data_IF_752840936643
#
_entry.id   IF_752840936643
#
_cell.length_a   1.000
_cell.length_b   1.000
_cell.length_c   1.000
_cell.angle_alpha   90.00
_cell.angle_beta   90.00
_cell.angle_gamma   90.00
#
_symmetry.space_group_name_H-M   'P 1'
#
loop_
_entity.id
_entity.type
_entity.pdbx_description
1 polymer ?
#
# COMPACT_ATOMS: atom_id res chain seq x y z
N UNK A 1 23.88 -2.67 -11.57
CA UNK A 1 22.58 -3.21 -10.90
C UNK A 1 22.40 -4.35 -9.83
N UNK A 2 23.96 -4.60 -10.29
CA UNK A 2 24.21 -6.09 -9.24
C UNK A 2 24.90 -5.18 -7.54
N UNK A 3 25.29 -4.51 -7.87
CA UNK A 3 26.05 -3.66 -6.40
C UNK A 3 24.72 -2.77 -5.62
N UNK A 4 23.70 -2.85 -6.10
CA UNK A 4 22.42 -2.59 -4.91
C UNK A 4 22.35 -3.29 -4.35
N UNK A 5 21.76 -4.81 -4.99
CA UNK A 5 21.58 -5.78 -4.10
C UNK A 5 22.73 -6.21 -3.31
N UNK A 6 23.98 -6.09 -3.21
CA UNK A 6 24.73 -6.60 -2.08
C UNK A 6 24.62 -5.58 -1.30
N UNK A 7 23.93 -4.49 -1.41
CA UNK A 7 23.94 -3.54 -0.05
C UNK A 7 22.94 -3.86 0.50
N UNK A 8 21.90 -3.63 0.19
CA UNK A 8 20.42 -4.64 0.52
C UNK A 8 20.52 -5.88 1.69
N UNK A 9 21.36 -6.73 1.11
CA UNK A 9 21.34 -8.29 1.50
C UNK A 9 22.33 -7.37 2.69
N UNK A 10 23.28 -6.90 2.59
CA UNK A 10 24.21 -6.78 3.89
C UNK A 10 23.54 -5.97 5.12
N UNK A 11 23.26 -4.81 4.42
CA UNK A 11 21.95 -4.24 5.46
C UNK A 11 20.86 -5.24 6.27
N UNK A 12 20.52 -5.86 5.21
CA UNK A 12 19.01 -6.90 6.30
C UNK A 12 19.99 -7.78 7.08
N UNK A 13 21.09 -7.94 6.74
CA UNK A 13 21.78 -9.12 7.59
C UNK A 13 22.08 -8.42 8.78
N UNK A 14 22.66 -7.34 8.59
CA UNK A 14 23.23 -6.23 10.00
C UNK A 14 21.85 -5.96 10.68
N UNK A 15 20.83 -5.62 10.79
CA UNK A 15 19.41 -5.54 10.73
C UNK A 15 19.36 -6.72 11.95
N UNK A 16 18.97 -8.21 11.35
CA UNK A 16 18.72 -9.45 11.79
C UNK A 16 19.59 -9.42 13.13
N UNK A 17 20.90 -9.43 13.15
CA UNK A 17 21.89 -9.65 13.42
C UNK A 17 21.88 -8.78 14.50
N UNK A 18 21.65 -7.55 14.60
CA UNK A 18 21.44 -6.65 16.00
C UNK A 18 20.67 -6.29 17.12
N UNK A 19 18.98 -6.55 15.97
CA UNK A 19 17.97 -7.30 16.58
C UNK A 19 18.05 -8.35 17.40
N UNK A 20 18.71 -9.45 17.44
CA UNK A 20 18.68 -10.74 17.58
C UNK A 20 19.81 -10.29 18.80
N UNK A 21 20.78 -9.78 19.02
CA UNK A 21 21.82 -9.01 19.93
C UNK A 21 20.90 -8.57 21.20
N UNK A 22 20.06 -7.59 20.89
CA UNK A 22 19.43 -6.70 21.05
C UNK A 22 18.30 -7.45 22.03
N UNK A 23 17.49 -8.67 21.54
CA UNK A 23 16.37 -10.02 22.23
C UNK A 23 17.52 -10.44 23.34
N UNK A 24 18.68 -11.00 23.23
CA UNK A 24 19.44 -11.84 23.91
C UNK A 24 20.30 -11.00 25.20
N UNK A 25 20.31 -9.79 25.03
CA UNK A 25 21.04 -8.71 25.90
C UNK A 25 19.76 -8.64 26.59
N UNK A 26 18.54 -8.21 26.07
CA UNK A 26 16.96 -7.68 26.82
C UNK A 26 16.70 -9.51 27.64
N UNK A 27 16.64 -10.54 27.25
CA UNK A 27 16.64 -11.74 27.83
C UNK A 27 17.58 -12.19 29.19
N UNK A 28 18.48 -11.67 28.83
CA UNK A 28 19.85 -12.09 30.13
C UNK A 28 19.60 -10.96 30.74
N UNK A 29 19.26 -9.76 30.39
CA UNK A 29 19.24 -8.79 31.95
C UNK A 29 18.02 -9.05 32.22
N UNK A 30 16.50 -9.52 31.97
CA UNK A 30 15.36 -9.74 32.43
C UNK A 30 15.67 -11.50 33.43
N UNK A 31 16.86 -11.77 33.66
CA UNK A 31 17.55 -13.09 33.92
C UNK A 31 16.76 -14.10 33.79
N UNK A 32 16.15 -14.60 32.52
CA UNK A 32 15.42 -15.33 32.01
C UNK A 32 16.22 -16.21 31.12
N UNK A 33 15.72 -17.56 31.11
CA UNK A 33 16.29 -18.35 30.13
C UNK A 33 15.73 -18.38 28.64
N UNK A 34 16.41 -19.28 27.68
CA UNK A 34 16.00 -19.01 26.20
C UNK A 34 14.64 -19.71 26.26
N UNK A 35 14.26 -20.74 26.90
CA UNK A 35 13.40 -21.71 27.27
C UNK A 35 11.91 -20.86 27.05
N UNK A 36 12.39 -19.87 28.65
CA UNK A 36 10.85 -19.51 29.03
C UNK A 36 10.27 -18.51 28.19
N UNK A 37 11.69 -17.46 27.48
CA UNK A 37 11.44 -16.49 26.48
C UNK A 37 10.42 -17.03 25.11
N UNK A 38 11.23 -17.99 24.62
CA UNK A 38 10.45 -19.02 23.24
C UNK A 38 9.09 -19.38 23.89
N UNK A 39 8.60 -19.93 24.93
CA UNK A 39 7.37 -19.95 25.38
C UNK A 39 6.64 -18.74 25.42
N UNK A 40 7.16 -18.11 25.86
CA UNK A 40 6.44 -16.87 26.49
C UNK A 40 5.70 -16.12 24.82
N UNK A 41 6.92 -15.95 23.99
CA UNK A 41 7.18 -15.51 22.32
C UNK A 41 5.89 -16.23 21.87
N UNK A 42 5.59 -17.56 22.04
CA UNK A 42 4.97 -18.32 21.24
C UNK A 42 6.12 -18.68 20.02
N UNK A 43 6.92 -19.36 19.92
CA UNK A 43 7.97 -20.04 19.06
C UNK A 43 8.80 -21.15 20.21
N UNK A 44 9.62 -21.99 19.12
CA UNK A 44 9.93 -23.04 19.54
C UNK A 44 11.71 -21.77 20.04
N UNK A 45 12.71 -22.83 21.05
CA UNK A 45 13.80 -22.74 21.57
C UNK A 45 14.97 -22.57 20.55
N UNK A 46 14.56 -23.27 19.49
CA UNK A 46 15.20 -23.16 18.07
C UNK A 46 15.16 -21.96 17.11
N UNK A 47 13.47 -21.36 17.32
CA UNK A 47 13.51 -20.32 16.71
C UNK A 47 14.27 -19.26 16.81
N UNK A 48 14.07 -18.90 18.00
CA UNK A 48 14.30 -18.12 19.45
C UNK A 48 15.82 -17.77 19.04
N UNK A 49 16.91 -19.07 19.31
CA UNK A 49 18.51 -19.44 19.26
C UNK A 49 19.02 -18.34 17.75
N UNK A 50 18.13 -18.83 16.74
CA UNK A 50 18.38 -18.21 15.46
C UNK A 50 18.47 -17.03 15.49
N UNK A 51 17.20 -16.57 15.92
CA UNK A 51 16.53 -15.08 15.84
C UNK A 51 17.58 -14.63 16.79
N UNK A 52 18.42 -15.01 18.21
CA UNK A 52 19.02 -13.89 18.46
C UNK A 52 20.72 -13.89 18.20
N UNK A 53 21.04 -14.85 17.29
CA UNK A 53 22.02 -15.25 16.28
C UNK A 53 22.07 -14.42 14.89
N UNK A 54 20.63 -14.16 14.72
CA UNK A 54 20.74 -13.15 13.33
C UNK A 54 20.42 -13.67 12.51
N UNK A 55 20.03 -15.27 12.32
CA UNK A 55 19.75 -16.02 11.20
C UNK A 55 18.56 -16.18 10.70
N UNK A 56 17.45 -15.69 11.23
CA UNK A 56 16.14 -15.60 11.42
C UNK A 56 15.28 -14.42 11.24
N UNK A 57 14.58 -14.08 10.58
CA UNK A 57 13.60 -12.86 10.20
C UNK A 57 13.04 -12.64 11.37
N UNK A 58 12.71 -11.73 11.91
CA UNK A 58 11.38 -11.73 13.07
C UNK A 58 10.30 -11.02 12.17
N UNK A 59 9.27 -11.63 12.48
CA UNK A 59 7.69 -11.49 11.88
C UNK A 59 7.90 -10.61 13.14
N UNK A 60 6.79 -9.27 12.30
CA UNK A 60 6.16 -7.97 13.22
C UNK A 60 5.47 -8.57 14.34
N UNK A 61 4.66 -9.22 14.14
CA UNK A 61 4.09 -10.27 15.31
C UNK A 61 4.71 -10.75 16.61
N UNK A 62 5.84 -11.49 15.92
CA UNK A 62 7.00 -11.93 17.09
C UNK A 62 7.11 -10.92 18.00
N UNK A 63 7.92 -9.88 16.75
CA UNK A 63 8.51 -8.47 17.50
C UNK A 63 7.66 -7.67 18.64
N UNK A 64 6.50 -7.47 17.63
CA UNK A 64 5.04 -6.66 18.84
C UNK A 64 5.31 -7.70 20.22
N UNK A 65 5.11 -9.14 20.26
CA UNK A 65 5.05 -9.95 21.37
C UNK A 65 6.20 -9.58 22.27
N UNK A 66 7.34 -9.79 21.86
CA UNK A 66 8.77 -9.46 23.00
C UNK A 66 8.62 -8.16 23.49
N UNK A 67 8.44 -7.01 22.54
CA UNK A 67 8.21 -5.57 22.82
C UNK A 67 7.23 -5.82 23.62
N UNK A 68 6.45 -6.23 23.83
CA UNK A 68 5.29 -6.08 25.06
C UNK A 68 5.44 -6.52 26.26
N UNK A 69 6.31 -8.07 26.03
CA UNK A 69 6.83 -9.06 27.58
C UNK A 69 8.28 -7.78 27.77
N UNK A 70 8.75 -7.39 27.10
CA UNK A 70 10.61 -6.41 27.82
C UNK A 70 9.57 -5.17 28.64
N UNK A 71 7.97 -4.77 28.03
CA UNK A 71 7.78 -3.75 28.10
C UNK A 71 8.47 -2.69 27.47
N UNK A 72 8.78 -2.66 26.21
CA UNK A 72 9.97 -1.81 25.57
C UNK A 72 8.75 -1.37 24.23
N UNK A 73 9.57 -0.30 23.53
CA UNK A 73 8.67 0.08 22.32
C UNK A 73 9.58 -0.83 21.57
N UNK A 74 8.90 -1.28 20.60
CA UNK A 74 10.12 -1.74 19.26
C UNK A 74 11.19 -0.51 18.65
N UNK A 75 11.17 0.42 18.62
CA UNK A 75 12.16 1.33 18.74
C UNK A 75 13.57 0.62 19.16
N UNK A 76 13.12 0.46 20.72
CA UNK A 76 14.23 0.28 21.99
C UNK A 76 15.43 -0.90 21.18
N UNK A 77 14.71 -1.86 20.12
CA UNK A 77 15.62 -3.11 19.21
C UNK A 77 16.48 -2.37 18.67
N UNK A 78 16.14 -1.46 18.09
CA UNK A 78 17.04 -0.95 17.32
C UNK A 78 17.95 0.50 17.53
N UNK A 79 17.79 0.53 18.69
CA UNK A 79 18.68 2.30 19.65
C UNK A 79 20.16 2.11 19.56
N UNK A 80 20.59 0.76 18.87
CA UNK A 80 22.13 1.14 19.12
C UNK A 80 22.65 1.48 17.66
N UNK A 81 21.85 2.29 17.05
CA UNK A 81 21.85 2.33 15.27
C UNK A 81 22.31 4.40 15.48
N UNK A 82 23.81 4.17 15.29
CA UNK A 82 24.07 6.38 15.15
C UNK A 82 23.15 6.83 14.02
N UNK A 83 22.41 5.88 13.36
CA UNK A 83 20.87 6.28 12.70
C UNK A 83 19.90 6.19 13.29
N UNK A 84 19.08 6.24 13.77
CA UNK A 84 17.79 5.80 14.42
C UNK A 84 16.46 5.64 12.61
N UNK A 85 16.90 4.23 12.69
CA UNK A 85 16.08 3.65 11.65
C UNK A 85 14.55 3.75 11.49
N UNK A 86 13.74 4.00 10.94
CA UNK A 86 12.72 4.14 10.48
C UNK A 86 11.87 3.08 9.77
N UNK A 87 10.97 2.40 10.44
CA UNK A 87 10.67 1.24 9.49
C UNK A 87 9.33 2.02 8.18
N UNK A 88 9.61 1.90 7.64
CA UNK A 88 8.63 1.93 5.90
C UNK A 88 7.77 0.24 5.89
N UNK A 89 6.57 0.33 6.11
CA UNK A 89 5.89 -0.46 5.74
C UNK A 89 5.04 -0.35 4.03
N UNK A 90 4.81 -1.57 3.25
CA UNK A 90 4.97 -1.00 2.20
C UNK A 90 4.09 -2.32 1.50
N UNK A 91 3.07 -2.60 0.42
CA UNK A 91 3.03 -4.05 0.00
C UNK A 91 3.72 -4.22 -1.48
N UNK A 92 4.62 -3.07 -1.90
CA UNK A 92 5.25 -3.79 -3.09
C UNK A 92 6.02 -4.87 -2.80
N UNK A 93 6.34 -5.70 -3.68
CA UNK A 93 7.20 -6.43 -3.83
C UNK A 93 8.54 -6.36 -4.43
N UNK A 94 9.79 -7.06 -4.16
CA UNK A 94 11.21 -6.77 -5.06
C UNK A 94 10.76 -6.50 -6.83
N UNK A 95 10.12 -6.99 -7.27
CA UNK A 95 9.46 -7.38 -8.60
C UNK A 95 8.18 -6.02 -9.04
N UNK A 96 7.33 -5.45 -7.70
CA UNK A 96 6.90 -4.45 -8.12
C UNK A 96 7.46 -3.39 -8.33
N UNK A 97 6.44 -2.24 -9.16
CA UNK A 97 7.20 -0.88 -10.06
C UNK A 97 7.14 -0.20 -8.72
N UNK A 98 6.29 -0.11 -8.10
CA UNK A 98 6.58 1.03 -6.66
C UNK A 98 7.90 0.30 -5.96
N UNK A 99 8.44 -0.31 -6.25
CA UNK A 99 9.71 -0.67 -5.38
C UNK A 99 10.96 0.09 -5.54
N UNK A 100 10.91 0.41 -7.23
CA UNK A 100 11.74 1.47 -7.75
C UNK A 100 11.44 3.00 -6.51
N UNK A 101 10.38 3.39 -6.62
CA UNK A 101 10.22 4.91 -5.92
C UNK A 101 10.09 4.94 -4.63
N UNK A 102 9.73 3.56 -3.80
CA UNK A 102 10.37 3.36 -2.63
C UNK A 102 11.56 3.15 -1.90
N UNK A 103 12.40 2.78 -3.28
CA UNK A 103 13.87 2.96 -2.98
C UNK A 103 14.48 4.20 -2.95
N UNK A 104 14.10 4.40 -4.35
CA UNK A 104 14.66 6.30 -4.42
C UNK A 104 14.03 7.39 -3.06
N UNK A 105 12.61 6.71 -2.63
CA UNK A 105 12.46 7.94 -1.45
C UNK A 105 13.24 7.28 -0.22
N UNK A 106 13.14 6.11 0.08
CA UNK A 106 14.76 6.23 1.31
C UNK A 106 15.86 6.97 0.96
N UNK A 107 16.47 6.70 -0.21
CA UNK A 107 17.98 7.50 -0.35
C UNK A 107 17.49 8.91 -0.35
N UNK A 108 16.86 9.46 -0.67
CA UNK A 108 16.37 11.17 -0.41
C UNK A 108 16.01 11.58 0.95
N UNK A 109 15.47 10.74 1.24
CA UNK A 109 15.38 10.88 2.74
C UNK A 109 16.93 10.98 3.66
N UNK A 110 17.59 9.67 3.32
CA UNK A 110 18.96 9.58 3.92
C UNK A 110 19.96 11.15 3.35
N UNK A 111 19.72 10.95 1.91
CA UNK A 111 20.36 12.55 1.45
C UNK A 111 20.31 13.59 1.95
N UNK A 112 18.84 13.76 1.63
CA UNK A 112 18.58 15.21 2.51
C UNK A 112 18.49 15.59 3.83
N UNK A 113 18.89 14.39 4.70
CA UNK A 113 18.93 14.42 6.14
C UNK A 113 20.63 14.24 6.42
N UNK A 114 20.96 14.79 5.64
CA UNK A 114 23.00 14.38 6.26
C UNK A 114 22.68 12.50 6.51
N UNK A 115 22.34 11.44 6.62
CA UNK A 115 22.11 10.32 7.25
C UNK A 115 21.53 10.42 8.29
N UNK A 116 20.73 11.30 9.22
CA UNK A 116 20.48 11.18 10.41
C UNK A 116 18.77 10.57 10.41
N UNK A 117 18.31 10.52 9.07
CA UNK A 117 17.01 9.71 9.05
C UNK A 117 17.06 8.93 7.94
N UNK A 118 17.25 7.50 8.21
CA UNK A 118 17.07 6.06 7.64
C UNK A 118 15.63 6.04 7.33
N UNK A 119 15.35 5.12 6.11
CA UNK A 119 13.83 4.15 6.18
C UNK A 119 14.94 3.26 5.72
N UNK A 120 13.79 1.97 6.06
CA UNK A 120 13.85 0.54 6.15
C UNK A 120 12.79 0.20 4.94
N UNK A 121 12.44 -0.10 4.00
CA UNK A 121 11.41 -0.73 3.95
C UNK A 121 11.28 -2.35 4.20
N UNK A 122 10.40 -2.87 4.52
CA UNK A 122 9.97 -3.82 5.01
C UNK A 122 8.86 -4.34 3.86
N UNK A 123 8.96 -6.07 3.42
CA UNK A 123 8.33 -6.45 2.58
C UNK A 123 6.71 -7.23 3.37
N UNK A 124 6.04 -7.11 2.85
CA UNK A 124 4.80 -7.50 3.33
C UNK A 124 4.33 -9.29 3.95
N UNK A 125 5.46 -10.06 3.67
CA UNK A 125 5.98 -11.10 3.84
C UNK A 125 6.36 -10.89 5.52
N UNK A 126 6.67 -9.69 5.78
CA UNK A 126 7.62 -9.38 6.73
C UNK A 126 6.60 -9.14 7.93
N UNK A 127 5.91 -8.53 7.57
CA UNK A 127 4.88 -7.17 8.55
C UNK A 127 3.46 -7.80 8.10
N UNK A 128 3.23 -8.10 7.14
CA UNK A 128 1.72 -9.29 6.84
C UNK A 128 1.22 -7.89 5.75
N UNK A 129 -0.38 -7.88 6.08
CA UNK A 129 -1.09 -7.56 5.02
C UNK A 129 -1.60 -5.92 5.37
N UNK A 130 -1.70 -4.92 4.06
CA UNK A 130 -2.04 -3.71 4.13
C UNK A 130 -2.83 -3.21 5.65
N UNK A 131 -4.05 -3.93 5.64
CA UNK A 131 -4.79 -3.61 7.42
C UNK A 131 -3.89 -3.77 8.27
N UNK A 132 -3.18 -5.11 8.30
CA UNK A 132 -2.40 -5.10 9.59
C UNK A 132 -1.30 -3.89 9.63
N UNK A 133 -0.41 -3.94 8.39
CA UNK A 133 0.13 -2.73 8.42
C UNK A 133 -0.28 -1.32 8.99
N UNK A 134 -1.58 -1.02 8.68
CA UNK A 134 -2.32 0.09 8.83
C UNK A 134 -2.20 0.23 10.65
N UNK A 135 -2.64 -0.71 10.99
CA UNK A 135 -2.99 -1.07 12.48
C UNK A 135 -1.41 -0.83 13.57
N UNK A 136 -0.58 -1.37 12.68
CA UNK A 136 0.82 -1.34 13.07
C UNK A 136 1.53 0.32 12.95
N UNK A 137 1.33 1.20 11.80
CA UNK A 137 1.22 2.73 11.92
C UNK A 137 0.32 3.29 13.46
N UNK A 138 -0.56 3.05 13.51
CA UNK A 138 -1.08 3.64 14.30
C UNK A 138 -0.82 3.60 15.66
N UNK A 139 -0.77 2.00 15.90
CA UNK A 139 0.35 1.75 17.12
C UNK A 139 1.38 1.90 17.24
N UNK A 140 2.47 2.48 16.27
CA UNK A 140 4.10 3.48 15.72
C UNK A 140 4.64 2.22 16.01
N UNK A 141 4.48 0.85 15.63
CA UNK A 141 5.38 -0.49 15.46
C UNK A 141 5.66 -0.31 14.11
N UNK A 142 5.32 0.07 12.95
CA UNK A 142 6.49 0.71 12.14
C UNK A 142 6.18 2.39 11.98
N UNK A 143 7.04 3.05 11.45
CA UNK A 143 6.94 4.52 11.12
C UNK A 143 6.17 5.41 10.40
N UNK A 144 6.11 4.59 9.18
CA UNK A 144 5.49 4.84 7.78
C UNK A 144 4.70 3.91 7.24
N UNK A 145 3.68 4.44 6.15
CA UNK A 145 3.25 3.25 5.56
C UNK A 145 2.96 3.91 3.82
N UNK A 146 2.96 3.02 3.14
CA UNK A 146 2.80 3.77 1.42
C UNK A 146 2.05 2.88 0.65
N UNK A 147 0.48 3.41 0.71
CA UNK A 147 -0.59 2.34 -0.01
C UNK A 147 -1.84 3.23 -0.61
N UNK A 148 -2.73 3.12 -1.02
CA UNK A 148 -3.62 3.40 -1.54
C UNK A 148 -4.58 4.47 -0.26
N UNK A 149 -5.50 5.41 -0.45
CA UNK A 149 -5.73 6.22 0.98
C UNK A 149 -7.13 5.05 1.57
N UNK A 150 -7.95 4.40 0.44
CA UNK A 150 -8.92 4.01 1.14
C UNK A 150 -8.88 2.52 2.30
N UNK A 151 -7.43 2.44 2.58
CA UNK A 151 -7.28 1.31 3.80
C UNK A 151 -7.29 1.97 5.10
N UNK A 152 -7.31 4.14 5.11
CA UNK A 152 -7.49 4.46 6.25
C UNK A 152 -9.20 4.78 6.46
N UNK A 153 -10.39 4.03 5.99
CA UNK A 153 -11.74 4.01 5.76
C UNK A 153 -12.01 3.35 6.97
N UNK A 154 -11.14 2.26 7.80
CA UNK A 154 -11.64 1.95 9.21
C UNK A 154 -11.69 3.29 9.95
N UNK A 155 -10.62 4.14 10.10
CA UNK A 155 -10.79 5.11 11.16
C UNK A 155 -11.54 6.64 10.76
N UNK A 156 -11.37 6.61 9.16
CA UNK A 156 -12.42 7.65 8.62
C UNK A 156 -13.21 7.54 7.32
N UNK A 157 -14.21 6.87 7.41
CA UNK A 157 -15.49 6.28 6.30
C UNK A 157 -15.42 7.04 5.22
N UNK A 158 -15.02 8.32 5.27
CA UNK A 158 -14.79 8.94 3.68
C UNK A 158 -13.93 8.35 3.36
N UNK A 159 -12.53 7.28 3.36
CA UNK A 159 -11.91 7.68 2.44
C UNK A 159 -11.92 6.06 1.59
N UNK A 160 -13.28 5.51 2.13
CA UNK A 160 -13.99 4.59 0.78
C UNK A 160 -14.00 5.02 -0.03
N UNK A 161 -14.54 6.60 -0.80
CA UNK A 161 -14.63 6.99 -2.01
C UNK A 161 -13.64 6.64 -2.46
N UNK A 162 -12.32 6.16 -2.05
CA UNK A 162 -11.06 6.14 -3.05
C UNK A 162 -11.03 4.63 -3.20
N UNK A 163 -11.85 3.84 -3.36
CA UNK A 163 -12.20 2.14 -3.20
C UNK A 163 -12.60 1.84 -4.69
N UNK A 164 -13.48 2.63 -4.96
CA UNK A 164 -14.26 2.49 -6.35
C UNK A 164 -14.00 2.68 -7.26
N UNK A 165 -14.42 2.40 -8.23
CA UNK A 165 -13.85 2.69 -9.54
C UNK A 165 -14.97 3.91 -10.05
N UNK A 166 -14.37 5.02 -10.89
CA UNK A 166 -15.03 6.55 -11.36
C UNK A 166 -15.81 6.98 -10.01
N UNK A 167 -15.07 7.30 -9.30
CA UNK A 167 -15.22 8.01 -8.30
C UNK A 167 -15.05 9.89 -8.61
N UNK A 168 -14.15 9.57 -9.51
CA UNK A 168 -13.74 11.16 -10.36
C UNK A 168 -13.80 10.63 -11.68
N UNK A 169 -13.99 11.71 -12.68
CA UNK A 169 -14.18 12.25 -13.76
C UNK A 169 -13.38 12.78 -14.84
N UNK A 170 -12.45 13.34 -13.57
CA UNK A 170 -11.24 14.04 -14.32
C UNK A 170 -10.01 14.06 -13.56
N UNK A 171 -8.69 14.01 -13.54
CA UNK A 171 -7.52 14.48 -13.07
C UNK A 171 -7.90 15.75 -12.36
N UNK A 172 -8.48 16.53 -13.35
CA UNK A 172 -8.32 17.99 -12.30
C UNK A 172 -9.81 18.20 -11.39
N UNK A 173 -10.67 16.84 -11.73
CA UNK A 173 -12.12 17.05 -10.32
C UNK A 173 -11.31 16.21 -8.96
N UNK A 174 -10.79 15.28 -9.26
CA UNK A 174 -9.72 14.47 -8.25
C UNK A 174 -8.89 15.42 -7.65
N UNK A 175 -7.98 16.52 -8.54
CA UNK A 175 -7.17 17.83 -7.48
C UNK A 175 -8.18 18.41 -6.84
N UNK A 176 -9.42 19.12 -7.71
CA UNK A 176 -10.14 20.05 -6.64
C UNK A 176 -10.83 19.50 -5.67
N UNK A 177 -10.91 18.29 -5.52
CA UNK A 177 -11.61 17.68 -4.12
C UNK A 177 -10.06 17.52 -3.17
N UNK A 178 -9.30 17.02 -3.67
CA UNK A 178 -7.90 16.53 -3.02
C UNK A 178 -7.60 18.29 -2.03
N UNK A 179 -7.50 19.35 -2.74
CA UNK A 179 -7.35 20.68 -2.33
C UNK A 179 -8.71 21.31 -1.74
N UNK A 180 -9.59 20.69 -1.20
CA UNK A 180 -11.04 21.56 -0.68
C UNK A 180 -10.74 21.26 0.56
N UNK A 181 -11.55 22.10 1.18
CA UNK A 181 -11.80 22.61 2.63
C UNK A 181 -12.32 21.40 3.26
N UNK A 182 -13.21 20.60 2.87
CA UNK A 182 -13.92 19.56 3.32
C UNK A 182 -12.86 18.47 2.75
N UNK A 183 -12.04 17.54 1.95
CA UNK A 183 -11.01 16.85 1.99
C UNK A 183 -10.20 16.89 3.40
N UNK A 184 -9.62 18.17 3.94
CA UNK A 184 -8.72 18.75 4.62
C UNK A 184 -9.44 18.64 5.74
N UNK A 185 -10.54 18.86 6.16
CA UNK A 185 -11.20 19.26 7.54
C UNK A 185 -12.19 17.90 7.75
N UNK A 186 -12.80 17.65 6.94
CA UNK A 186 -13.43 16.03 7.18
C UNK A 186 -12.24 14.71 6.99
N UNK A 187 -11.40 14.67 6.19
CA UNK A 187 -10.60 13.62 6.04
C UNK A 187 -9.07 13.48 6.69
N UNK A 188 -8.77 14.77 6.66
CA UNK A 188 -7.44 14.66 6.72
C UNK A 188 -7.14 15.26 8.13
N UNK A 189 -7.54 15.75 8.93
CA UNK A 189 -7.58 16.62 10.31
C UNK A 189 -8.34 14.93 11.01
N UNK A 190 -9.76 14.17 11.32
CA UNK A 190 -9.65 13.37 11.69
C UNK A 190 -8.71 12.20 12.08
N UNK A 191 -8.32 11.95 10.71
CA UNK A 191 -7.05 10.66 10.52
C UNK A 191 -6.00 11.05 11.18
N UNK A 192 -5.72 12.42 10.98
CA UNK A 192 -4.11 12.86 12.09
C UNK A 192 -4.85 12.93 13.79
N UNK A 193 -6.29 13.05 14.04
CA UNK A 193 -6.48 12.67 15.44
C UNK A 193 -6.06 11.32 15.75
N UNK A 194 -6.66 10.58 14.90
CA UNK A 194 -6.38 9.22 15.40
C UNK A 194 -5.13 8.39 15.44
N UNK A 195 -3.63 9.80 15.03
CA UNK A 195 -2.51 9.16 14.77
C UNK A 195 -1.57 9.00 13.94
N UNK A 196 -2.32 9.36 13.14
CA UNK A 196 -1.84 8.75 11.57
C UNK A 196 -1.78 10.36 10.44
N UNK A 197 -0.59 10.75 9.92
CA UNK A 197 -0.45 11.64 9.26
C UNK A 197 -0.04 11.34 7.50
N UNK A 198 -0.50 12.26 6.63
CA UNK A 198 -0.18 11.72 5.32
C UNK A 198 1.39 13.06 5.44
N UNK A 199 2.30 12.34 4.80
CA UNK A 199 3.25 13.17 4.39
C UNK A 199 3.53 13.84 2.45
N UNK A 200 2.78 13.09 2.06
CA UNK A 200 2.77 13.38 0.68
C UNK A 200 1.29 14.93 0.19
N UNK A 201 1.51 16.05 0.81
CA UNK A 201 0.43 17.00 0.46
C UNK A 201 0.19 17.05 -0.96
N UNK A 202 1.03 16.88 -2.14
CA UNK A 202 1.28 17.16 -3.57
C UNK A 202 0.25 16.12 -3.93
N UNK A 203 -0.41 15.06 -3.14
CA UNK A 203 -0.72 13.61 -3.83
C UNK A 203 -0.42 13.23 -5.35
N UNK A 204 0.91 13.03 -5.64
CA UNK A 204 1.74 13.39 -7.01
C UNK A 204 2.21 11.88 -7.10
N UNK A 205 2.12 10.89 -6.12
CA UNK A 205 2.40 9.06 -6.40
C UNK A 205 1.00 8.60 -7.03
N UNK A 206 1.76 8.60 -8.42
CA UNK A 206 0.35 7.99 -9.42
C UNK A 206 0.87 6.32 -9.44
N UNK A 207 -0.18 5.32 -9.22
CA UNK A 207 0.07 4.22 -9.26
C UNK A 207 -0.19 3.53 -11.12
N UNK A 208 0.38 4.23 -12.18
CA UNK A 208 0.43 3.61 -13.43
C UNK A 208 -0.67 4.52 -14.12
N UNK A 209 -1.17 4.17 -15.33
CA UNK A 209 -1.96 4.83 -16.24
C UNK A 209 -3.25 5.04 -15.78
N UNK A 210 -3.46 3.93 -15.36
CA UNK A 210 -5.44 3.17 -15.18
C UNK A 210 -5.43 2.10 -14.44
N UNK A 211 -6.62 1.69 -14.34
CA UNK A 211 -7.22 0.47 -13.31
C UNK A 211 -7.33 -0.39 -14.80
N UNK A 212 -6.73 -1.62 -14.57
CA UNK A 212 -7.95 -2.52 -15.62
C UNK A 212 -8.07 -3.86 -15.03
N UNK A 213 -8.95 -4.15 -15.71
CA UNK A 213 -9.20 -5.55 -15.17
C UNK A 213 -8.78 -7.09 -16.38
N UNK A 214 -7.66 -7.74 -15.67
CA UNK A 214 -6.70 -8.75 -16.28
C UNK A 214 -7.75 -10.16 -16.05
N UNK A 215 -7.86 -10.84 -16.66
CA UNK A 215 -9.12 -12.13 -16.84
C UNK A 215 -8.81 -13.14 -18.10
N UNK A 216 -8.82 -14.52 -17.34
CA UNK A 216 -8.41 -15.54 -17.97
C UNK A 216 -9.80 -15.59 -19.39
N UNK A 217 -10.63 -14.75 -19.58
CA UNK A 217 -11.42 -14.57 -20.69
C UNK A 217 -11.57 -13.42 -21.33
N UNK A 218 -12.17 -13.18 -21.93
CA UNK A 218 -12.33 -11.92 -22.18
C UNK A 218 -13.68 -11.26 -21.44
N UNK A 219 -13.45 -9.86 -20.54
CA UNK A 219 -14.32 -8.88 -20.02
C UNK A 219 -14.74 -7.75 -20.49
N UNK A 220 -16.19 -7.56 -21.47
CA UNK A 220 -16.01 -6.16 -22.48
C UNK A 220 -17.09 -5.31 -21.85
N UNK A 221 -18.01 -6.27 -20.90
CA UNK A 221 -18.95 -5.28 -20.24
C UNK A 221 -19.21 -5.85 -18.82
N UNK A 222 -20.03 -5.31 -18.02
CA UNK A 222 -19.76 -5.80 -16.60
C UNK A 222 -20.56 -6.97 -16.56
N UNK A 223 -21.58 -7.18 -17.77
CA UNK A 223 -22.04 -8.74 -17.67
C UNK A 223 -20.96 -10.07 -18.25
N UNK A 224 -20.33 -9.50 -19.01
CA UNK A 224 -19.36 -10.56 -18.79
C UNK A 224 -18.50 -11.38 -17.39
N UNK A 225 -18.77 -10.20 -16.43
CA UNK A 225 -18.34 -10.90 -14.92
C UNK A 225 -19.36 -11.96 -14.07
N UNK A 226 -20.10 -11.90 -15.08
CA UNK A 226 -21.59 -12.64 -14.41
C UNK A 226 -20.66 -14.50 -13.77
N UNK A 227 -20.91 -14.61 -12.07
CA UNK A 227 -20.28 -15.90 -12.00
C UNK A 227 -18.42 -15.92 -11.74
N UNK A 228 -17.62 -15.23 -12.54
CA UNK A 228 -16.30 -15.19 -12.58
C UNK A 228 -16.17 -14.68 -10.98
N UNK A 229 -15.30 -15.92 -10.71
CA UNK A 229 -14.25 -15.35 -9.32
C UNK A 229 -13.10 -13.86 -9.39
N UNK A 230 -13.54 -13.07 -8.93
CA UNK A 230 -12.91 -11.62 -8.93
C UNK A 230 -12.44 -11.45 -7.49
N UNK A 231 -10.84 -11.14 -7.60
CA UNK A 231 -10.06 -10.63 -6.54
C UNK A 231 -10.36 -9.29 -5.99
N UNK A 232 -10.72 -9.61 -4.48
CA UNK A 232 -11.03 -8.33 -3.68
C UNK A 232 -9.73 -8.18 -2.70
N UNK A 233 -9.56 -6.95 -2.72
CA UNK A 233 -9.20 -6.59 -0.66
C UNK A 233 -10.53 -7.20 0.14
N UNK A 234 -9.81 -7.63 1.12
CA UNK A 234 -11.26 -8.07 2.04
C UNK A 234 -11.89 -6.68 2.58
N UNK A 235 -12.97 -6.47 1.91
CA UNK A 235 -14.08 -5.26 2.61
C UNK A 235 -15.45 -5.16 2.37
N UNK A 236 -15.91 -4.94 3.09
CA UNK A 236 -17.66 -5.19 3.15
C UNK A 236 -17.99 -4.29 1.83
N UNK A 237 -17.61 -3.24 1.40
CA UNK A 237 -17.36 -2.14 0.38
C UNK A 237 -17.39 -2.84 -1.16
N UNK A 238 -16.07 -3.42 -1.31
CA UNK A 238 -15.44 -3.87 -2.28
C UNK A 238 -15.85 -5.13 -2.78
N UNK A 239 -16.66 -6.32 -1.48
CA UNK A 239 -17.62 -7.49 -1.50
C UNK A 239 -18.82 -7.18 -2.37
N UNK A 240 -19.53 -5.68 -1.64
CA UNK A 240 -20.58 -5.75 -2.46
C UNK A 240 -20.43 -5.52 -3.60
N UNK A 241 -19.74 -4.45 -3.97
CA UNK A 241 -19.63 -3.99 -5.22
C UNK A 241 -19.57 -4.88 -6.60
N UNK A 242 -18.68 -5.70 -6.14
CA UNK A 242 -18.30 -6.65 -7.31
C UNK A 242 -19.11 -7.65 -7.17
N UNK A 243 -20.10 -8.23 -6.07
CA UNK A 243 -21.23 -9.17 -6.28
C UNK A 243 -22.34 -8.50 -6.97
N UNK A 244 -22.62 -7.22 -7.13
CA UNK A 244 -23.76 -6.29 -7.53
C UNK A 244 -23.68 -6.32 -9.20
N UNK A 245 -22.06 -6.10 -9.53
CA UNK A 245 -21.76 -6.59 -11.36
C UNK A 245 -22.18 -7.75 -11.59
N UNK A 246 -22.03 -8.72 -10.61
CA UNK A 246 -22.45 -9.61 -11.38
C UNK A 246 -21.53 -11.35 -10.84
N UNK A 247 -20.30 -11.03 -10.01
CA UNK A 247 -18.78 -11.67 -9.87
C UNK A 247 -19.17 -12.03 -8.52
N UNK A 248 -18.10 -13.05 -8.15
CA UNK A 248 -17.85 -13.90 -6.82
C UNK A 248 -16.49 -13.55 -6.29
N UNK A 249 -16.67 -12.09 -5.94
CA UNK A 249 -15.77 -11.52 -5.23
C UNK A 249 -15.06 -12.55 -4.04
N UNK A 250 -13.65 -12.75 -3.90
CA UNK A 250 -12.77 -13.62 -3.62
C UNK A 250 -11.52 -13.00 -2.84
N UNK A 251 -11.71 -12.45 -1.54
CA UNK A 251 -10.30 -11.71 -0.76
C UNK A 251 -9.44 -12.74 -0.56
N UNK A 252 -7.98 -12.22 -1.18
CA UNK A 252 -7.32 -12.71 -1.54
C UNK A 252 -6.18 -11.48 -1.20
N UNK A 253 -5.17 -12.15 -0.46
CA UNK A 253 -4.34 -11.15 -0.18
C UNK A 253 -3.02 -10.73 -0.82
N UNK A 254 -2.39 -9.84 -1.30
CA UNK A 254 -1.18 -9.71 -2.15
C UNK A 254 -0.52 -10.14 -2.58
N UNK A 255 -0.02 -10.41 -1.51
CA UNK A 255 1.11 -11.36 -1.80
C UNK A 255 0.50 -13.06 -1.76
N UNK A 256 -0.68 -13.29 -1.77
CA UNK A 256 -1.04 -14.69 -1.79
C UNK A 256 -1.32 -14.72 -3.74
N UNK A 257 -1.73 -13.44 -4.40
CA UNK A 257 -2.86 -13.58 -5.69
C UNK A 257 -1.75 -14.42 -6.61
N UNK A 258 -0.75 -14.57 -6.59
CA UNK A 258 0.08 -15.42 -7.76
C UNK A 258 -0.15 -16.59 -7.12
N UNK A 259 -0.15 -17.19 -5.99
CA UNK A 259 -0.23 -18.99 -6.24
C UNK A 259 -2.21 -18.62 -6.04
N UNK A 260 -2.90 -18.24 -6.28
CA UNK A 260 -4.17 -18.20 -6.77
C UNK A 260 -4.57 -17.80 -8.07
N UNK A 261 -3.65 -17.70 -8.30
CA UNK A 261 -4.30 -17.71 -10.09
C UNK A 261 -3.43 -18.64 -10.91
N UNK A 262 -2.47 -19.67 -9.93
CA UNK A 262 -1.79 -20.49 -10.10
C UNK A 262 -2.65 -21.88 -10.20
N UNK A 263 -3.10 -22.01 -8.87
CA UNK A 263 -4.78 -22.93 -8.29
C UNK A 263 -6.23 -22.61 -9.25
N UNK A 264 -6.24 -21.51 -10.10
CA UNK A 264 -7.02 -20.81 -10.63
C UNK A 264 -8.41 -20.65 -9.33
N UNK A 265 -8.10 -20.14 -8.41
CA UNK A 265 -8.82 -19.53 -7.15
C UNK A 265 -9.27 -17.82 -7.68
N UNK A 266 -8.62 -17.75 -8.82
CA UNK A 266 -9.47 -16.02 -9.03
C UNK A 266 -9.68 -16.40 -11.24
N UNK A 267 -10.35 -15.64 -11.42
CA UNK A 267 -10.36 -16.18 -12.59
C UNK A 267 -10.40 -14.38 -13.19
N UNK A 268 -10.27 -13.12 -12.46
CA UNK A 268 -10.47 -12.12 -13.07
C UNK A 268 -9.51 -11.13 -11.68
N UNK A 269 -8.37 -10.56 -12.14
CA UNK A 269 -7.90 -9.02 -10.93
C UNK A 269 -7.94 -7.93 -11.41
N UNK A 270 -8.79 -7.14 -10.57
CA UNK A 270 -8.92 -5.42 -10.97
C UNK A 270 -7.17 -5.75 -10.53
N UNK A 271 -6.47 -4.64 -11.42
CA UNK A 271 -5.04 -4.23 -10.89
C UNK A 271 -4.51 -2.87 -11.57
N UNK A 272 -3.24 -2.77 -11.69
CA UNK A 272 -2.86 -1.28 -12.31
C UNK A 272 -2.06 -2.19 -13.57
N UNK A 273 -1.95 -1.65 -14.77
CA UNK A 273 -1.35 -2.11 -15.97
C UNK A 273 0.34 -2.39 -15.86
N UNK A 274 0.77 -1.26 -14.77
CA UNK A 274 2.39 -2.07 -14.56
C UNK A 274 2.58 -3.32 -13.93
N UNK A 275 1.70 -3.89 -13.21
CA UNK A 275 1.64 -4.82 -12.43
C UNK A 275 1.92 -6.20 -13.30
N UNK A 276 1.27 -5.79 -14.44
CA UNK A 276 1.15 -7.05 -15.69
C UNK A 276 2.13 -7.90 -15.58
N UNK A 277 3.06 -7.30 -15.98
CA UNK A 277 4.23 -8.13 -16.79
C UNK A 277 5.46 -8.17 -15.50
N UNK A 278 5.84 -7.80 -14.75
CA UNK A 278 6.86 -7.63 -13.72
C UNK A 278 6.47 -9.02 -12.93
N UNK A 279 4.75 -8.68 -12.45
CA UNK A 279 5.09 -10.20 -11.67
C UNK A 279 4.29 -11.06 -12.62
N UNK A 280 4.60 -11.40 -13.56
CA UNK A 280 3.49 -12.33 -14.59
C UNK A 280 2.04 -12.71 -14.76
N UNK A 281 1.32 -11.77 -14.49
CA UNK A 281 0.19 -11.72 -14.17
C UNK A 281 -0.65 -12.49 -15.87
N UNK A 282 -0.39 -11.98 -16.44
CA UNK A 282 -0.84 -12.24 -18.06
C UNK A 282 0.04 -13.43 -18.44
N UNK A 283 0.75 -14.52 -17.91
CA UNK A 283 0.51 -16.01 -17.91
C UNK A 283 -0.49 -16.83 -17.74
N UNK A 284 -1.41 -16.48 -16.86
CA UNK A 284 -2.81 -17.10 -16.61
C UNK A 284 -3.95 -15.71 -16.89
N UNK A 285 -3.56 -14.58 -16.86
CA UNK A 285 -4.85 -13.74 -17.47
C UNK A 285 -4.49 -13.17 -18.69
N UNK A 286 -5.09 -13.40 -19.85
CA UNK A 286 -4.34 -13.17 -20.93
C UNK A 286 -4.95 -11.70 -21.30
N UNK A 287 -6.44 -11.71 -20.85
CA UNK A 287 -7.59 -10.68 -21.49
C UNK A 287 -7.62 -9.69 -20.63
N UNK A 288 -6.90 -8.04 -21.37
CA UNK A 288 -6.89 -6.89 -20.30
C UNK A 288 -7.89 -5.79 -20.58
N UNK A 289 -8.70 -5.56 -20.41
CA UNK A 289 -9.84 -4.46 -20.34
C UNK A 289 -9.16 -3.28 -19.78
N UNK A 290 -9.50 -2.14 -20.79
CA UNK A 290 -8.32 -0.63 -20.05
C UNK A 290 -10.18 -0.10 -19.71
N UNK A 291 -9.91 -0.17 -18.57
CA UNK A 291 -11.05 0.45 -17.88
C UNK A 291 -11.35 1.90 -18.04
N UNK A 292 -10.37 3.06 -18.61
CA UNK A 292 -10.34 4.16 -18.94
C UNK A 292 -10.55 5.15 -17.34
N UNK A 293 -10.73 4.52 -16.07
CA UNK A 293 -10.56 5.16 -14.92
C UNK A 293 -9.13 5.69 -14.60
N UNK A 294 -9.18 6.43 -13.54
CA UNK A 294 -8.26 7.59 -13.15
C UNK A 294 -6.56 6.48 -12.78
N UNK A 295 -6.05 6.73 -12.70
CA UNK A 295 -5.15 6.08 -11.89
C UNK A 295 -4.71 6.23 -10.11
N UNK A 296 -4.55 5.17 -9.08
CA UNK A 296 -4.96 5.32 -7.84
C UNK A 296 -4.19 6.00 -7.40
N UNK A 297 -4.15 6.86 -6.34
CA UNK A 297 -3.32 7.68 -5.50
C UNK A 297 -2.69 6.50 -4.55
N UNK A 298 -1.42 6.73 -4.71
CA UNK A 298 -0.63 6.44 -3.36
C UNK A 298 -0.79 7.39 -1.72
N UNK A 299 -0.76 7.21 -0.93
CA UNK A 299 -0.63 7.96 0.18
C UNK A 299 0.44 7.28 1.04
N UNK A 300 1.22 8.32 1.21
CA UNK A 300 2.52 7.82 2.36
C UNK A 300 2.29 8.95 3.66
N UNK A 301 1.75 8.14 4.51
CA UNK A 301 1.59 8.17 6.15
C UNK A 301 2.76 8.19 7.00
N UNK A 302 2.52 8.22 7.79
CA UNK A 302 3.37 8.39 9.20
C UNK A 302 2.68 8.37 10.46
N UNK A 303 3.18 7.74 11.66
CA UNK A 303 2.62 7.82 12.86
C UNK A 303 2.90 9.26 13.32
N UNK A 304 2.12 10.15 13.75
CA UNK A 304 1.60 11.33 13.96
C UNK A 304 2.44 11.83 15.17
N UNK A 305 2.52 10.58 16.31
CA UNK A 305 3.37 11.44 17.53
C UNK A 305 5.43 10.83 17.24
N UNK A 306 5.11 10.07 16.56
CA UNK A 306 6.55 9.45 15.93
C UNK A 306 7.29 10.98 14.71
N UNK A 307 5.95 11.62 13.71
CA UNK A 307 6.58 12.73 13.31
C UNK A 307 6.85 13.68 14.12
N UNK A 308 5.93 14.26 15.42
CA UNK A 308 5.98 15.48 15.77
C UNK A 308 7.43 14.97 16.73
N UNK A 309 8.26 14.67 16.87
CA UNK A 309 9.53 14.25 17.92
C UNK A 309 10.50 14.41 16.53
N UNK A 310 9.95 14.64 15.60
CA UNK A 310 11.34 15.08 14.27
C UNK A 310 11.34 16.54 14.09
N UNK A 311 12.69 16.56 14.25
CA UNK A 311 13.41 18.42 14.34
C UNK A 311 12.53 19.21 13.00
N UNK A 312 12.36 20.22 13.24
CA UNK A 312 11.65 20.97 11.81
C UNK A 312 12.17 20.76 10.77
N UNK A 313 13.50 20.75 10.40
CA UNK A 313 14.51 20.26 9.30
C UNK A 313 14.35 19.00 8.48
N UNK A 314 14.16 18.53 9.62
CA UNK A 314 13.86 16.64 9.17
C UNK A 314 12.68 16.63 8.55
N UNK A 315 11.70 17.02 9.43
CA UNK A 315 10.06 16.94 8.66
C UNK A 315 10.11 18.00 7.25
N UNK A 316 10.70 18.81 6.95
CA UNK A 316 11.03 19.52 5.55
C UNK A 316 11.64 19.05 5.09
N UNK A 317 12.21 17.60 5.15
CA UNK A 317 13.24 16.95 4.60
C UNK A 317 12.92 15.56 4.00
N UNK A 318 11.77 15.39 4.86
CA UNK A 318 11.27 14.27 4.63
C UNK A 318 9.60 14.38 4.04
N UNK A 319 9.37 15.51 3.46
CA UNK A 319 8.10 15.88 3.04
C UNK A 319 8.66 16.25 1.63
N UNK A 320 9.78 17.01 1.26
CA UNK A 320 10.56 17.42 0.54
C UNK A 320 11.50 16.14 -0.63
N UNK A 321 11.37 15.06 0.11
CA UNK A 321 11.74 13.52 -0.13
C UNK A 321 10.44 12.99 -0.99
N UNK A 322 9.38 12.92 -0.27
CA UNK A 322 8.07 12.58 -0.54
C UNK A 322 7.69 13.06 -2.11
N UNK A 323 7.61 14.42 -2.08
CA UNK A 323 7.63 15.40 -2.97
C UNK A 323 8.39 14.87 -4.39
N UNK A 324 9.37 14.98 -4.49
CA UNK A 324 10.06 14.42 -5.47
C UNK A 324 10.28 12.88 -5.65
N UNK A 325 10.10 11.87 -4.65
CA UNK A 325 9.92 10.73 -4.95
C UNK A 325 8.63 10.31 -5.84
N UNK A 326 7.50 11.15 -5.33
CA UNK A 326 6.36 11.01 -6.18
C UNK A 326 6.71 11.06 -7.80
N UNK A 327 7.23 12.45 -8.35
CA UNK A 327 7.43 13.01 -9.64
C UNK A 327 8.20 11.72 -10.09
N UNK A 328 9.09 11.39 -9.52
CA UNK A 328 10.16 10.49 -10.13
C UNK A 328 9.17 8.98 -10.47
N UNK A 329 8.17 8.52 -9.07
CA UNK A 329 7.72 7.58 -8.76
C UNK A 329 6.74 7.32 -10.46
N UNK A 330 5.46 7.99 -10.41
CA UNK A 330 4.84 8.35 -11.56
C UNK A 330 5.38 8.05 -12.95
N UNK A 331 6.75 8.82 -12.84
CA UNK A 331 6.96 9.00 -14.11
C UNK A 331 7.31 7.39 -14.21
N UNK A 332 8.31 6.96 -13.71
CA UNK A 332 8.39 5.35 -13.95
C UNK A 332 7.50 4.58 -14.13
N UNK A 333 6.61 4.63 -13.29
CA UNK A 333 5.42 3.42 -13.26
C UNK A 333 4.76 3.66 -14.68
N UNK A 334 4.32 5.02 -14.98
CA UNK A 334 4.34 5.51 -16.38
C UNK A 334 5.04 4.69 -17.65
N UNK A 335 6.49 4.98 -17.25
CA UNK A 335 7.00 4.46 -18.74
C UNK A 335 7.13 2.72 -18.43
N UNK A 336 7.32 2.18 -16.87
CA UNK A 336 6.66 0.52 -17.23
C UNK A 336 5.52 0.34 -17.97
N UNK A 337 4.67 0.89 -17.50
CA UNK A 337 3.16 0.86 -18.36
C UNK A 337 3.44 0.03 -19.87
N UNK A 338 3.94 1.34 -20.60
CA UNK A 338 4.21 1.49 -22.00
C UNK A 338 5.02 -0.13 -22.29
N UNK A 339 6.36 -0.13 -21.45
CA UNK A 339 6.83 -1.82 -21.74
C UNK A 339 6.10 -2.61 -21.39
N UNK A 340 5.30 -2.92 -20.50
CA UNK A 340 4.41 -3.72 -19.60
C UNK A 340 3.93 -4.30 -21.22
N UNK A 341 3.04 -3.44 -21.78
CA UNK A 341 2.41 -4.05 -22.46
C UNK A 341 2.65 -4.52 -23.87
N UNK A 342 3.67 -4.19 -24.55
CA UNK A 342 4.63 -4.64 -25.38
C UNK A 342 4.80 -5.93 -25.30
N UNK A 343 5.47 -6.10 -24.31
CA UNK A 343 6.01 -7.42 -23.38
C UNK A 343 5.29 -8.29 -23.16
N UNK A 344 4.11 -8.11 -22.66
CA UNK A 344 3.06 -8.96 -22.71
C UNK A 344 2.09 -9.50 -23.95
N UNK A 345 2.26 -8.93 -24.85
CA UNK A 345 1.94 -9.48 -25.86
C UNK A 345 2.52 -10.28 -26.68
N UNK A 346 4.01 -9.86 -26.59
CA UNK A 346 5.19 -10.64 -26.81
C UNK A 346 4.98 -11.87 -26.37
N UNK A 347 5.23 -11.84 -25.03
CA UNK A 347 5.90 -13.35 -24.17
C UNK A 347 4.77 -13.92 -23.72
N UNK A 348 3.44 -13.28 -23.38
CA UNK A 348 2.09 -14.18 -22.85
C UNK A 348 1.33 -14.13 -23.98
N UNK A 349 0.83 -13.55 -25.46
CA UNK A 349 0.07 -13.36 -25.95
C UNK A 349 -1.45 -12.42 -25.34
N UNK A 350 -1.40 -11.90 -24.50
CA UNK A 350 -2.26 -10.83 -23.71
C UNK A 350 -2.39 -10.26 -25.19
N UNK A 351 -4.42 -10.12 -24.81
CA UNK A 351 -4.95 -8.90 -25.22
C UNK A 351 -5.21 -7.89 -24.49
N UNK A 352 -5.02 -6.80 -25.17
CA UNK A 352 -5.21 -5.48 -24.36
C UNK A 352 -6.69 -5.07 -25.23
N UNK A 353 -8.02 -4.96 -24.50
CA UNK A 353 -9.01 -4.84 -25.01
C UNK A 353 -9.77 -2.99 -24.61
N UNK A 354 -9.70 -2.09 -25.48
CA UNK A 354 -10.50 -1.48 -25.80
C UNK A 354 -11.99 -1.73 -25.66
N UNK A 355 -12.75 -0.69 -24.76
CA UNK A 355 -13.96 -1.27 -23.94
C UNK A 355 -15.08 -0.26 -24.43
N UNK A 356 -16.36 -0.42 -24.41
CA UNK A 356 -17.39 0.64 -24.13
C UNK A 356 -17.11 0.93 -22.77
N UNK A 357 -17.05 2.32 -22.39
CA UNK A 357 -16.95 2.77 -20.99
C UNK A 357 -18.23 3.25 -20.03
N UNK A 358 -19.01 3.72 -21.01
CA UNK A 358 -20.52 3.92 -20.77
C UNK A 358 -21.16 3.17 -19.53
N UNK A 359 -21.03 1.69 -19.96
CA UNK A 359 -21.93 0.18 -19.20
C UNK A 359 -21.35 0.14 -18.13
N UNK A 360 -20.25 0.40 -17.73
CA UNK A 360 -19.35 0.39 -16.49
C UNK A 360 -19.38 1.55 -15.67
N UNK A 361 -19.34 2.69 -16.53
CA UNK A 361 -19.87 3.71 -15.50
C UNK A 361 -21.21 3.96 -15.09
N UNK A 362 -22.18 3.52 -15.82
CA UNK A 362 -23.22 3.50 -15.26
C UNK A 362 -23.83 2.27 -14.34
N UNK A 363 -23.39 1.28 -14.42
CA UNK A 363 -23.51 0.09 -13.05
C UNK A 363 -22.74 0.81 -12.12
N UNK A 364 -21.56 1.46 -11.95
CA UNK A 364 -21.00 1.80 -11.04
C UNK A 364 -20.96 3.12 -10.46
N UNK A 365 -21.87 4.19 -11.17
CA UNK A 365 -22.65 4.90 -10.39
C UNK A 365 -24.06 4.01 -10.05
N UNK A 366 -24.97 3.37 -10.86
CA UNK A 366 -25.91 3.01 -9.46
C UNK A 366 -25.77 1.99 -8.74
N UNK A 367 -24.45 1.57 -8.35
CA UNK A 367 -24.11 0.52 -7.07
C UNK A 367 -23.46 1.70 -6.35
N UNK A 368 -23.18 2.51 -6.31
CA UNK A 368 -22.76 4.13 -5.60
C UNK A 368 -23.88 4.11 -4.75
N UNK A 369 -24.92 4.40 -5.65
CA UNK A 369 -26.32 5.43 -5.26
C UNK A 369 -26.92 4.12 -4.17
N UNK A 370 -26.74 2.62 -4.22
CA UNK A 370 -27.31 2.10 -3.32
C UNK A 370 -26.23 1.74 -2.50
N UNK A 371 -24.71 1.76 -2.65
CA UNK A 371 -23.85 1.62 -1.24
C UNK A 371 -24.09 3.00 -0.36
N UNK A 372 -24.37 4.05 -0.78
CA UNK A 372 -24.95 5.16 -0.03
C UNK A 372 -25.78 5.15 0.77
N UNK A 373 -26.78 4.30 0.26
CA UNK A 373 -28.21 4.11 0.90
C UNK A 373 -28.12 3.44 2.48
N UNK A 374 -27.22 2.42 2.53
CA UNK A 374 -26.86 1.10 2.86
C UNK A 374 -25.73 1.75 3.86
N UNK A 375 -25.41 2.54 3.82
CA UNK A 375 -24.46 3.69 4.40
C UNK A 375 -22.61 2.68 4.71
N UNK A 376 -22.78 2.19 3.95
CA UNK A 376 -21.04 1.29 3.32
C UNK A 376 -20.44 2.73 2.47
N UNK A 377 -20.96 3.34 1.82
CA UNK A 377 -20.31 5.22 1.80
C UNK A 377 -20.57 6.35 2.55
N UNK A 378 -19.63 7.14 2.85
CA UNK A 378 -20.02 8.30 3.46
C UNK A 378 -20.37 9.61 2.27
N UNK A 379 -21.72 10.01 3.10
CA UNK A 379 -22.52 10.36 2.37
C UNK A 379 -21.87 12.50 2.08
N UNK A 380 -21.36 12.88 3.21
CA UNK A 380 -20.89 13.94 3.10
C UNK A 380 -19.36 13.87 1.88
N UNK A 381 -18.99 12.87 2.16
CA UNK A 381 -17.58 13.17 1.14
C UNK A 381 -18.10 12.61 -0.22
N UNK A 382 -19.15 11.97 -0.80
CA UNK A 382 -19.24 11.36 -1.73
C UNK A 382 -20.43 13.19 -3.10
N UNK A 383 -21.02 13.96 -1.85
CA UNK A 383 -21.38 14.79 -2.07
C UNK A 383 -20.59 15.91 -2.31
N UNK A 384 -19.35 16.19 -1.71
CA UNK A 384 -17.98 16.83 -1.67
C UNK A 384 -17.37 16.93 -3.08
N UNK A 385 -17.15 15.67 -3.06
CA UNK A 385 -16.48 14.82 -4.73
C UNK A 385 -17.75 15.10 -5.86
N UNK A 386 -19.07 15.49 -5.49
CA UNK A 386 -19.66 15.75 -6.61
C UNK A 386 -19.74 17.55 -6.86
N UNK A 387 -19.15 18.15 -5.66
CA UNK A 387 -19.25 19.53 -5.70
C UNK A 387 -17.91 20.23 -6.17
N UNK A 388 -17.13 19.34 -6.12
CA UNK A 388 -15.57 19.44 -6.92
C UNK A 388 -15.61 19.40 -8.25
N UNK A 389 -16.44 18.72 -9.22
CA UNK A 389 -16.79 18.53 -10.25
C UNK A 389 -17.55 20.02 -11.00
N UNK A 390 -18.26 20.90 -10.31
CA UNK A 390 -18.64 21.68 -10.50
C UNK A 390 -17.64 22.76 -10.47
N UNK A 391 -16.83 22.80 -10.02
CA UNK A 391 -15.74 24.08 -10.17
C UNK A 391 -14.91 23.87 -11.23
N UNK A 392 -14.59 23.07 -11.94
CA UNK A 392 -14.02 22.80 -13.10
C UNK A 392 -14.60 23.71 -14.20
N UNK A 393 -16.04 23.94 -14.24
CA UNK A 393 -17.02 24.70 -15.25
C UNK A 393 -16.61 26.34 -15.07
N UNK A 394 -16.04 26.81 -14.11
CA UNK A 394 -15.85 28.37 -14.47
C UNK A 394 -14.73 28.74 -14.69
N UNK A 395 -14.44 29.39 -15.35
CA UNK A 395 -13.66 29.72 -16.22
C UNK A 395 -12.72 30.95 -14.89
N UNK A 396 -11.36 30.37 -14.74
CA UNK A 396 -10.06 31.52 -14.45
C UNK A 396 -10.80 33.02 -14.85
N UNK A 397 -11.39 33.67 -13.85
CA UNK A 397 -11.63 35.16 -14.08
C UNK A 397 -9.96 36.08 -13.67
#
# INVERSE_FOLDING_TARGET
MAAASLQTDDLEGRIQQRVGARVRELRQAAGITAVVLAERAGISQGQLSKIENGKATLSVKLLARLCRFFNRPVGYLFQSFEEIPRVLGTLTTVKGPENAGIQWFAEEVRRLTGGSLALIPLRPSQIGSAAAQVDLLKEGLIDLFVEEPFYYAPFVPGFNAFALPYAFDSESHRRAFLDSAFFREQLIEPLRQTGIRFVNPRWNWLRGLEWVLAANRPVVTPGDLRGLKVRIVDSPLMRRFWRDLGARPVAVPWAEVGSALRSGDIDVLPTHRAHLYPLRFCRHLRFVSLLGDLPPLLSLAINEAKYQILRPDIQNALQKACDRAGDFFSEHVRQADAESEASNIARFKAAYLKIALDPWRSAAARIRADLLVEGLLDQPTVAAIAAAASMEDEPIR
#
